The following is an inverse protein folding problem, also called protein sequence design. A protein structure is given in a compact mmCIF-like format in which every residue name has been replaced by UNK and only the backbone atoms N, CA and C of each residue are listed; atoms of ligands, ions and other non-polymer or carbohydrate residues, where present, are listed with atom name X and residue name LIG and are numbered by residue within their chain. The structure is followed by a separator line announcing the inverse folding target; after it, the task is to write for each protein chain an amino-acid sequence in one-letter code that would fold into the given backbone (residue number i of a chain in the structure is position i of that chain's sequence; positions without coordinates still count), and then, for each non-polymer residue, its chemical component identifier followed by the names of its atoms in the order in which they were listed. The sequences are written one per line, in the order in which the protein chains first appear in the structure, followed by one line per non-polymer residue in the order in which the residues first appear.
data_IF_231622825911
#
_entry.id   IF_231622825911
#
_cell.length_a   1.000
_cell.length_b   1.000
_cell.length_c   1.000
_cell.angle_alpha   90.00
_cell.angle_beta   90.00
_cell.angle_gamma   90.00
#
_symmetry.space_group_name_H-M   'P 1'
#
loop_
_entity.id
_entity.type
_entity.pdbx_description
1 polymer ?
#
# COMPACT_ATOMS: atom_id res chain seq x y z
N UNK A 1 -2.94 -10.32 19.80
CA UNK A 1 -2.13 -10.97 18.25
C UNK A 1 -0.69 -10.32 18.72
N UNK A 2 -0.45 -8.89 18.64
CA UNK A 2 0.79 -8.32 18.74
C UNK A 2 2.10 -8.73 19.66
N UNK A 3 1.48 -8.91 20.77
CA UNK A 3 2.19 -9.78 22.00
C UNK A 3 2.41 -11.40 21.48
N UNK A 4 2.26 -11.97 20.35
CA UNK A 4 2.54 -12.89 19.98
C UNK A 4 3.43 -12.51 19.08
N UNK A 5 3.76 -11.08 18.56
CA UNK A 5 4.89 -11.15 17.45
C UNK A 5 5.67 -10.72 17.63
N UNK A 6 5.98 -9.51 18.87
CA UNK A 6 6.74 -9.62 19.56
C UNK A 6 7.91 -10.63 20.11
N UNK A 7 7.02 -11.57 20.43
CA UNK A 7 8.28 -12.56 20.93
C UNK A 7 9.11 -13.55 19.96
N UNK A 8 8.64 -13.21 18.42
CA UNK A 8 9.45 -13.84 17.40
C UNK A 8 10.25 -12.75 16.59
N UNK A 9 9.55 -11.10 16.75
CA UNK A 9 10.14 -10.18 15.77
C UNK A 9 10.45 -8.58 16.40
N UNK A 10 11.37 -7.84 16.41
CA UNK A 10 11.15 -6.68 16.93
C UNK A 10 10.62 -6.00 16.35
N UNK A 11 9.52 -5.00 16.85
CA UNK A 11 8.57 -4.35 16.59
C UNK A 11 8.88 -2.78 16.41
N UNK A 12 9.21 -2.18 15.17
CA UNK A 12 9.33 -0.75 15.15
C UNK A 12 7.78 -0.20 14.43
N UNK A 13 7.89 1.30 14.83
CA UNK A 13 6.48 2.04 14.34
C UNK A 13 6.99 3.63 13.72
N UNK A 14 6.43 3.71 12.59
CA UNK A 14 6.27 4.84 12.40
C UNK A 14 6.21 6.30 13.70
N UNK A 15 7.95 7.00 14.05
CA UNK A 15 7.32 7.86 14.40
C UNK A 15 6.15 8.96 14.26
N UNK A 16 5.84 9.98 15.43
CA UNK A 16 5.08 10.77 15.02
C UNK A 16 5.78 12.49 14.57
N UNK A 17 6.49 12.41 15.24
CA UNK A 17 7.43 13.77 14.80
C UNK A 17 8.77 12.78 13.70
N UNK A 18 8.76 14.32 12.71
CA UNK A 18 9.71 14.13 12.07
C UNK A 18 11.33 13.80 12.42
N UNK A 19 11.60 14.53 13.46
CA UNK A 19 12.88 14.05 14.00
C UNK A 19 13.41 12.89 15.01
N UNK A 20 12.17 12.18 14.81
CA UNK A 20 12.64 10.90 15.18
C UNK A 20 12.65 9.39 14.89
N UNK A 21 12.49 10.30 13.22
CA UNK A 21 12.54 9.11 11.78
C UNK A 21 13.46 8.45 11.51
N UNK A 22 14.82 9.42 11.73
CA UNK A 22 16.15 9.09 11.53
C UNK A 22 16.97 7.95 12.52
N UNK A 23 16.51 8.56 13.91
CA UNK A 23 16.58 7.52 15.02
C UNK A 23 16.27 5.68 14.51
N UNK A 24 14.69 5.97 14.75
CA UNK A 24 13.79 4.93 14.84
C UNK A 24 14.44 4.08 13.26
N UNK A 25 14.46 4.84 11.79
CA UNK A 25 16.07 4.12 11.15
C UNK A 25 16.67 3.25 11.34
N UNK A 26 17.62 4.54 12.27
CA UNK A 26 19.06 3.54 12.42
C UNK A 26 19.08 2.77 13.34
N UNK A 27 18.26 2.75 14.30
CA UNK A 27 17.88 1.42 15.06
C UNK A 27 17.25 0.13 14.86
N UNK A 28 16.79 0.11 14.03
CA UNK A 28 15.70 -0.63 12.46
C UNK A 28 17.09 -1.25 12.05
N UNK A 29 17.36 -0.59 11.42
CA UNK A 29 18.98 -1.29 10.56
C UNK A 29 19.91 -1.55 11.22
N UNK A 30 20.07 -1.15 12.47
CA UNK A 30 21.45 -1.63 13.28
C UNK A 30 20.64 -3.47 13.90
N UNK A 31 19.44 -2.99 14.03
CA UNK A 31 18.70 -4.44 14.60
C UNK A 31 18.68 -5.65 13.65
N UNK A 32 18.82 -5.40 12.17
CA UNK A 32 19.09 -6.29 11.14
C UNK A 32 20.12 -6.90 10.75
N UNK A 33 21.16 -5.22 10.64
CA UNK A 33 22.78 -5.84 11.17
C UNK A 33 23.16 -6.82 11.63
N UNK A 34 22.97 -6.72 12.57
CA UNK A 34 22.85 -7.60 14.05
C UNK A 34 22.25 -8.57 13.85
N UNK A 35 21.43 -9.08 13.61
CA UNK A 35 21.01 -10.43 12.76
C UNK A 35 20.78 -11.08 11.91
N UNK A 36 21.54 -10.38 11.21
CA UNK A 36 22.05 -11.11 9.54
C UNK A 36 23.36 -11.53 9.53
N UNK A 37 23.78 -10.94 10.91
CA UNK A 37 25.42 -11.19 11.02
C UNK A 37 25.66 -12.31 12.39
N UNK A 38 24.67 -12.94 12.82
CA UNK A 38 24.94 -13.59 13.87
C UNK A 38 24.40 -15.34 13.29
N UNK A 39 25.26 -16.12 14.05
CA UNK A 39 25.97 -17.64 13.02
C UNK A 39 24.37 -18.36 13.15
N UNK A 40 24.33 -19.28 12.74
CA UNK A 40 22.78 -19.82 12.67
C UNK A 40 22.30 -20.62 13.65
N UNK A 41 23.59 -21.29 14.74
CA UNK A 41 23.57 -22.08 15.77
C UNK A 41 23.48 -21.73 16.83
N UNK A 42 23.32 -20.81 16.88
CA UNK A 42 22.83 -19.69 18.71
C UNK A 42 21.68 -19.38 18.38
N UNK A 43 20.87 -19.97 19.76
CA UNK A 43 19.37 -19.82 19.38
C UNK A 43 19.07 -18.07 19.59
N UNK A 44 18.84 -17.52 18.96
CA UNK A 44 18.46 -15.90 18.73
C UNK A 44 17.16 -15.47 19.40
N UNK A 45 16.77 -14.74 20.03
CA UNK A 45 15.66 -14.42 20.79
C UNK A 45 14.81 -14.10 19.58
N UNK A 46 14.98 -13.34 18.93
CA UNK A 46 13.95 -12.30 17.39
C UNK A 46 14.52 -13.10 16.38
N UNK A 47 14.33 -13.37 15.39
CA UNK A 47 14.48 -13.39 13.59
C UNK A 47 14.35 -12.34 13.07
N UNK A 48 14.31 -11.32 13.15
CA UNK A 48 14.54 -10.63 12.40
C UNK A 48 13.38 -8.92 13.10
N UNK A 49 13.03 -8.52 12.62
CA UNK A 49 12.34 -7.07 12.71
C UNK A 49 10.92 -6.72 11.77
N UNK A 50 10.22 -6.28 12.64
CA UNK A 50 8.83 -5.85 11.48
C UNK A 50 8.65 -3.96 12.05
N UNK A 51 8.43 -3.38 10.86
CA UNK A 51 8.11 -1.87 10.68
C UNK A 51 7.08 -1.29 10.33
N UNK A 52 5.97 -1.12 11.54
CA UNK A 52 4.59 -0.86 11.15
C UNK A 52 4.46 1.23 10.79
N UNK A 53 4.61 0.83 9.45
CA UNK A 53 3.98 2.48 8.81
C UNK A 53 2.45 2.74 8.37
N UNK A 54 2.34 3.96 7.74
CA UNK A 54 1.32 4.41 7.18
C UNK A 54 1.20 5.04 5.99
N UNK A 55 0.34 4.48 5.45
CA UNK A 55 0.82 4.66 3.75
C UNK A 55 -0.20 6.47 3.54
N UNK A 56 1.08 7.20 2.45
CA UNK A 56 0.79 8.94 2.60
C UNK A 56 1.78 9.02 4.12
N UNK A 57 2.08 8.47 5.00
CA UNK A 57 3.19 8.94 5.98
C UNK A 57 4.82 8.82 5.63
N UNK A 58 5.20 9.40 6.25
CA UNK A 58 6.81 10.22 6.07
C UNK A 58 7.78 8.94 5.78
N UNK A 59 7.54 7.31 6.18
CA UNK A 59 8.65 6.25 5.83
C UNK A 59 7.83 5.91 4.12
N UNK A 60 6.75 5.94 4.17
CA UNK A 60 5.99 5.03 3.32
C UNK A 60 5.99 5.87 1.67
N UNK A 61 6.33 7.15 1.98
CA UNK A 61 6.50 7.80 0.94
C UNK A 61 7.98 8.91 1.17
N UNK A 62 9.07 8.77 1.77
CA UNK A 62 9.88 9.74 1.57
C UNK A 62 11.28 8.83 1.69
N UNK A 63 11.23 7.79 2.15
CA UNK A 63 12.03 6.55 3.16
C UNK A 63 12.30 5.47 1.90
N UNK A 64 13.77 4.93 1.91
CA UNK A 64 13.67 4.15 0.93
C UNK A 64 14.42 2.87 1.69
N UNK A 65 13.99 1.29 1.01
CA UNK A 65 14.51 0.19 2.60
C UNK A 65 15.24 -0.45 0.84
N UNK A 66 16.78 -0.70 1.27
CA UNK A 66 17.59 -1.07 0.80
C UNK A 66 18.27 -2.35 1.71
N UNK A 67 18.89 -3.25 0.59
CA UNK A 67 20.00 -4.14 1.68
C UNK A 67 19.40 -5.34 2.70
N UNK A 68 18.34 -5.29 2.53
CA UNK A 68 17.55 -7.03 3.54
C UNK A 68 16.65 -5.94 4.38
N UNK A 69 16.53 -4.69 4.16
CA UNK A 69 15.50 -3.81 5.23
C UNK A 69 14.29 -3.85 5.06
N UNK A 70 13.84 -4.30 3.68
CA UNK A 70 11.85 -4.78 3.19
C UNK A 70 11.63 -5.88 2.49
N UNK A 71 12.23 -7.08 2.94
CA UNK A 71 12.39 -8.15 2.12
C UNK A 71 10.85 -8.63 1.77
N UNK A 72 10.11 -8.73 2.56
CA UNK A 72 8.82 -8.41 2.82
C UNK A 72 7.55 -7.18 3.27
N UNK A 73 6.96 -6.98 1.97
CA UNK A 73 5.83 -5.80 2.28
C UNK A 73 4.23 -6.43 2.76
N UNK A 74 3.97 -5.94 3.60
CA UNK A 74 2.40 -6.15 3.96
C UNK A 74 1.68 -4.77 3.77
N UNK A 75 0.81 -4.90 2.03
CA UNK A 75 0.01 -3.49 2.39
C UNK A 75 -1.70 -4.50 2.60
N UNK A 76 -2.06 -3.62 3.85
CA UNK A 76 -3.30 -3.89 4.33
C UNK A 76 -4.32 -3.17 4.79
N UNK A 77 -5.46 -3.20 3.34
CA UNK A 77 -6.37 -2.09 3.25
C UNK A 77 -5.66 -1.58 1.70
N UNK A 78 -6.81 -0.45 1.28
CA UNK A 78 -6.64 0.23 0.47
C UNK A 78 -6.09 1.69 1.09
N UNK A 79 -5.69 2.79 0.96
CA UNK A 79 -5.27 3.85 1.18
C UNK A 79 -6.15 4.94 0.69
N UNK A 80 -7.65 5.15 0.69
CA UNK A 80 -8.06 6.26 -0.12
C UNK A 80 -8.32 7.20 0.77
N UNK A 81 -8.01 8.12 0.02
CA UNK A 81 -8.18 9.40 0.69
C UNK A 81 -9.64 9.88 1.61
N UNK A 82 -9.22 10.69 2.85
CA UNK A 82 -11.01 10.65 3.54
C UNK A 82 -11.28 11.76 2.62
N UNK A 83 -13.15 11.51 2.91
CA UNK A 83 -14.04 11.73 2.19
C UNK A 83 -14.64 13.41 2.66
N UNK A 84 -14.10 13.47 3.60
CA UNK A 84 -13.97 15.01 4.13
C UNK A 84 -13.06 16.30 4.14
N UNK A 85 -12.50 15.97 3.30
CA UNK A 85 -11.39 16.97 2.17
C UNK A 85 -12.03 17.53 1.15
N UNK A 86 -12.62 18.74 1.25
CA UNK A 86 -13.68 19.54 0.60
C UNK A 86 -12.92 19.64 -0.58
N UNK A 87 -12.03 20.21 -1.05
CA UNK A 87 -10.83 21.24 -1.58
C UNK A 87 -10.67 18.97 -2.77
N UNK A 88 -10.72 17.89 -2.09
CA UNK A 88 -10.53 16.49 -3.20
C UNK A 88 -12.16 16.38 -3.91
N UNK A 89 -13.16 16.83 -2.55
CA UNK A 89 -14.58 16.64 -3.29
C UNK A 89 -15.16 17.86 -4.62
N UNK A 90 -14.22 18.91 -4.09
CA UNK A 90 -14.14 19.74 -5.71
C UNK A 90 -13.74 19.57 -6.90
N UNK A 91 -12.56 19.05 -6.59
CA UNK A 91 -11.52 18.14 -7.56
C UNK A 91 -12.37 17.13 -8.34
N UNK A 92 -12.83 16.07 -7.67
CA UNK A 92 -13.88 15.35 -8.32
C UNK A 92 -15.07 15.40 -8.64
N UNK A 93 -15.96 16.51 -8.44
CA UNK A 93 -16.90 16.94 -9.06
C UNK A 93 -16.61 17.93 -10.31
N UNK A 94 -15.22 18.34 -10.20
CA UNK A 94 -14.48 19.39 -11.84
C UNK A 94 -14.26 18.09 -12.50
N UNK A 95 -13.39 17.26 -12.45
CA UNK A 95 -13.25 15.58 -13.30
C UNK A 95 -14.34 15.05 -13.49
N UNK A 96 -15.41 14.79 -12.61
CA UNK A 96 -17.11 14.08 -13.73
C UNK A 96 -17.41 14.91 -14.35
N UNK A 97 -17.34 16.19 -13.90
CA UNK A 97 -17.79 17.58 -15.17
C UNK A 97 -17.16 18.16 -15.99
N UNK A 98 -15.34 17.67 -16.64
CA UNK A 98 -15.21 17.95 -17.91
C UNK A 98 -15.59 16.64 -18.85
N UNK A 99 -16.11 15.87 -18.92
CA UNK A 99 -17.08 15.51 -19.75
C UNK A 99 -18.06 15.87 -20.73
N UNK A 100 -19.14 16.47 -19.89
CA UNK A 100 -20.41 17.07 -20.17
C UNK A 100 -19.71 18.82 -21.44
N UNK A 101 -18.96 18.81 -20.92
CA UNK A 101 -18.69 20.58 -22.12
C UNK A 101 -19.16 20.42 -23.55
N UNK A 102 -19.91 19.41 -24.35
CA UNK A 102 -20.62 19.59 -25.25
C UNK A 102 -22.14 19.70 -24.98
N UNK A 103 -22.59 19.54 -23.84
CA UNK A 103 -23.77 19.71 -23.28
C UNK A 103 -24.51 20.98 -22.62
N UNK A 104 -24.42 22.34 -22.87
CA UNK A 104 -24.66 23.69 -22.09
C UNK A 104 -25.75 22.66 -21.59
N UNK A 105 -25.67 22.30 -20.53
CA UNK A 105 -26.46 21.84 -19.07
C UNK A 105 -25.54 21.97 -17.71
N UNK A 106 -25.41 22.82 -16.92
CA UNK A 106 -24.78 23.01 -15.62
C UNK A 106 -25.37 21.99 -14.82
N UNK A 107 -24.45 21.28 -14.01
CA UNK A 107 -24.63 20.14 -13.53
C UNK A 107 -25.23 20.32 -12.44
N UNK A 108 -26.56 19.90 -12.64
CA UNK A 108 -27.72 19.61 -11.26
C UNK A 108 -27.63 18.92 -10.24
N UNK A 109 -26.29 18.94 -9.93
CA UNK A 109 -25.87 18.70 -8.85
C UNK A 109 -26.58 19.61 -7.59
N UNK A 110 -27.68 19.73 -7.24
CA UNK A 110 -28.56 19.99 -6.45
C UNK A 110 -27.81 20.91 -5.20
N UNK A 111 -27.18 22.68 -5.76
CA UNK A 111 -26.61 23.36 -4.55
C UNK A 111 -27.82 23.40 -3.87
N UNK A 112 -27.80 22.66 -2.74
CA UNK A 112 -28.36 23.01 -1.86
C UNK A 112 -27.26 23.71 -0.75
N UNK A 113 -27.14 25.14 -0.84
CA UNK A 113 -26.19 25.59 -0.03
C UNK A 113 -26.40 25.65 1.70
N UNK A 114 -26.29 24.47 1.98
CA UNK A 114 -26.41 23.50 3.26
C UNK A 114 -25.47 22.59 3.15
N UNK A 115 -23.44 22.74 3.43
CA UNK A 115 -23.00 21.99 3.93
C UNK A 115 -21.62 22.99 4.46
N UNK A 116 -21.82 23.86 5.41
CA UNK A 116 -20.53 24.10 6.22
C UNK A 116 -20.24 23.39 7.36
N UNK A 117 -21.21 21.95 7.55
CA UNK A 117 -21.04 20.97 8.10
C UNK A 117 -19.90 19.80 7.33
N UNK A 118 -19.03 18.88 8.50
CA UNK A 118 -17.83 17.99 8.04
C UNK A 118 -18.66 17.11 8.15
N UNK A 119 -19.76 17.06 7.15
CA UNK A 119 -20.32 15.63 7.70
C UNK A 119 -19.61 14.51 6.64
N UNK A 120 -19.04 13.85 7.25
CA UNK A 120 -18.28 12.79 6.44
C UNK A 120 -19.21 11.70 5.80
N UNK A 121 -20.50 11.98 5.83
CA UNK A 121 -21.48 10.89 4.98
C UNK A 121 -21.83 11.83 3.45
N UNK A 122 -21.98 13.08 3.64
CA UNK A 122 -21.84 13.84 2.65
C UNK A 122 -21.07 14.11 1.12
N UNK A 123 -19.77 13.36 1.95
CA UNK A 123 -18.42 13.20 0.78
C UNK A 123 -18.90 11.57 0.06
N UNK A 124 -19.46 11.08 1.05
CA UNK A 124 -19.28 9.65 0.36
C UNK A 124 -19.91 9.52 -0.67
N UNK A 125 -21.38 10.66 -0.15
CA UNK A 125 -22.57 10.40 -1.25
C UNK A 125 -22.26 11.27 -2.78
N UNK A 126 -21.56 12.28 -2.20
CA UNK A 126 -20.24 12.98 -3.63
C UNK A 126 -19.85 11.49 -4.05
N UNK A 127 -19.29 10.96 -3.56
CA UNK A 127 -18.27 9.68 -3.97
C UNK A 127 -18.99 8.75 -4.90
N UNK A 128 -20.42 8.87 -4.33
CA UNK A 128 -21.11 7.30 -4.63
C UNK A 128 -21.97 8.09 -6.27
N UNK A 129 -22.29 9.18 -6.07
CA UNK A 129 -22.99 9.77 -7.37
C UNK A 129 -21.63 10.21 -8.70
N UNK A 130 -21.02 10.01 -8.51
CA UNK A 130 -19.52 10.11 -9.58
C UNK A 130 -20.29 8.25 -10.40
N UNK A 131 -20.26 8.81 -11.94
CA UNK A 131 -20.65 7.73 -12.95
C UNK A 131 -18.90 7.35 -13.60
N UNK A 132 -18.14 7.62 -13.70
CA UNK A 132 -17.22 6.55 -14.16
C UNK A 132 -15.56 7.96 -14.11
N UNK A 133 -15.48 9.61 -14.06
CA UNK A 133 -14.22 9.69 -14.43
C UNK A 133 -14.10 10.50 -13.11
N UNK A 134 -14.57 10.91 -12.10
CA UNK A 134 -14.31 10.82 -10.76
C UNK A 134 -14.25 10.01 -9.88
N UNK A 135 -15.06 8.33 -9.55
CA UNK A 135 -14.31 7.69 -8.95
C UNK A 135 -13.27 7.36 -9.82
N UNK A 136 -12.58 7.01 -11.17
CA UNK A 136 -11.64 6.80 -11.06
C UNK A 136 -10.51 7.36 -10.86
N UNK A 137 -10.72 8.52 -10.85
CA UNK A 137 -9.86 9.72 -10.39
C UNK A 137 -9.34 9.19 -8.84
N UNK A 138 -10.60 9.40 -8.00
CA UNK A 138 -10.81 8.83 -6.50
C UNK A 138 -9.56 7.36 -6.42
N UNK A 139 -10.23 6.55 -7.21
CA UNK A 139 -8.93 5.31 -7.09
C UNK A 139 -7.71 5.22 -7.56
N UNK A 140 -7.43 6.18 -8.32
CA UNK A 140 -6.39 6.42 -8.66
C UNK A 140 -5.14 7.35 -7.77
N UNK A 141 -5.92 8.06 -6.71
CA UNK A 141 -5.29 8.59 -5.69
C UNK A 141 -5.42 7.60 -5.24
N UNK A 142 -5.57 6.57 -4.50
CA UNK A 142 -5.80 5.79 -3.34
C UNK A 142 -4.25 4.84 -4.32
N UNK A 143 -4.16 4.41 -5.16
CA UNK A 143 -3.39 3.40 -6.00
C UNK A 143 -1.71 3.69 -6.43
N UNK A 144 -1.65 5.33 -6.68
CA UNK A 144 -1.14 6.15 -6.73
C UNK A 144 -0.21 5.90 -5.26
N UNK A 145 -1.07 6.13 -3.88
CA UNK A 145 -0.08 5.40 -2.81
C UNK A 145 0.61 4.10 -1.98
N UNK A 146 -0.37 3.26 -3.33
CA UNK A 146 -0.01 2.27 -2.76
C UNK A 146 1.16 1.96 -3.81
N UNK A 147 1.52 2.00 -4.79
CA UNK A 147 2.17 1.92 -6.01
C UNK A 147 3.53 3.00 -5.46
N UNK A 148 3.45 3.82 -4.74
CA UNK A 148 4.61 4.70 -4.37
C UNK A 148 5.49 4.11 -3.18
N UNK A 149 4.25 3.26 -2.31
CA UNK A 149 4.75 2.61 -1.25
C UNK A 149 5.88 1.11 -1.27
N UNK A 150 4.41 0.48 -2.26
CA UNK A 150 5.82 -0.43 -2.70
C UNK A 150 6.62 -0.92 -3.28
N UNK A 151 6.83 0.23 -4.20
CA UNK A 151 7.91 0.60 -5.01
C UNK A 151 9.35 0.56 -4.21
N UNK A 152 9.13 0.97 -3.11
CA UNK A 152 10.73 1.50 -2.18
C UNK A 152 11.39 0.30 -1.95
N UNK A 153 10.70 -0.96 -1.71
CA UNK A 153 11.70 -2.19 -1.40
C UNK A 153 12.25 -2.55 -2.34
N UNK A 154 12.18 -2.60 -3.56
CA UNK A 154 12.84 -3.26 -4.74
C UNK A 154 13.58 -2.33 -5.19
N UNK A 155 14.66 -2.08 -5.20
CA UNK A 155 15.49 -0.68 -5.68
C UNK A 155 16.24 -1.11 -7.24
N UNK A 156 17.37 -2.59 -6.97
CA UNK A 156 17.68 -2.86 -8.36
C UNK A 156 17.57 -4.03 -8.85
N UNK A 157 18.09 -4.54 -10.60
CA UNK A 157 17.79 -5.86 -10.89
C UNK A 157 18.17 -7.06 -9.56
N UNK A 158 19.31 -6.91 -8.85
CA UNK A 158 19.89 -7.69 -8.38
C UNK A 158 18.92 -7.89 -6.59
N UNK A 159 17.74 -7.11 -6.01
CA UNK A 159 17.21 -6.93 -5.01
C UNK A 159 15.70 -7.48 -5.86
N UNK A 160 15.48 -8.44 -4.11
CA UNK A 160 14.24 -9.24 -4.46
C UNK A 160 13.47 -8.66 -3.37
N UNK A 161 11.84 -8.66 -3.18
CA UNK A 161 11.08 -8.32 -2.02
C UNK A 161 9.80 -9.38 -2.34
N UNK A 162 9.07 -9.86 -1.50
CA UNK A 162 7.56 -10.04 -1.80
C UNK A 162 6.46 -9.43 -1.03
N UNK A 163 5.59 -8.92 -1.95
CA UNK A 163 5.00 -8.08 -1.38
C UNK A 163 3.48 -8.71 -1.28
N UNK A 164 3.12 -8.77 -0.23
CA UNK A 164 1.44 -8.82 -0.15
C UNK A 164 0.91 -8.33 -0.14
N UNK A 165 -0.80 -8.16 -0.70
CA UNK A 165 -1.35 -7.07 -0.62
C UNK A 165 -2.76 -8.18 -0.05
N UNK A 166 -3.16 -7.53 1.32
CA UNK A 166 -4.26 -7.89 1.90
C UNK A 166 -5.67 -7.07 2.19
N UNK A 167 -6.36 -7.50 0.83
CA UNK A 167 -7.73 -6.61 0.77
C UNK A 167 -8.38 -7.53 -0.06
N UNK A 168 -10.33 -8.13 0.13
CA UNK A 168 -10.72 -8.61 -1.18
C UNK A 168 -11.05 -7.64 -2.34
N UNK A 169 -11.03 -6.48 -2.04
CA UNK A 169 -11.36 -5.39 -3.42
C UNK A 169 -9.91 -5.70 -4.06
N UNK A 170 -9.00 -6.07 -3.74
CA UNK A 170 -7.87 -6.75 -4.64
C UNK A 170 -7.99 -7.96 -5.93
N UNK A 171 -8.92 -8.74 -5.43
CA UNK A 171 -9.32 -10.04 -5.51
C UNK A 171 -10.25 -10.72 -6.82
N UNK A 172 -10.48 -9.72 -7.21
CA UNK A 172 -11.34 -9.22 -7.89
C UNK A 172 -10.77 -10.21 -9.83
N UNK A 173 -12.46 -11.01 -10.24
CA UNK A 173 -12.51 -11.99 -11.24
C UNK A 173 -11.52 -11.08 -12.65
N UNK A 174 -10.79 -11.58 -12.80
CA UNK A 174 -10.18 -10.84 -14.61
C UNK A 174 -11.30 -11.24 -15.88
N UNK A 175 -12.57 -11.82 -15.42
CA UNK A 175 -13.70 -11.82 -16.46
C UNK A 175 -14.39 -10.10 -16.38
N UNK A 176 -14.03 -9.63 -15.64
CA UNK A 176 -14.48 -7.82 -15.68
C UNK A 176 -13.61 -7.20 -15.90
N UNK A 177 -13.33 -7.37 -17.01
CA UNK A 177 -12.38 -5.58 -17.83
C UNK A 177 -12.96 -4.33 -17.56
N UNK A 178 -13.32 -4.05 -16.14
CA UNK A 178 -13.05 -2.81 -16.02
C UNK A 178 -12.07 -2.23 -15.61
N UNK A 179 -11.78 -1.02 -16.55
CA UNK A 179 -10.70 -0.57 -16.67
C UNK A 179 -10.02 0.39 -14.89
N UNK A 180 -11.38 -0.01 -14.37
CA UNK A 180 -11.22 1.12 -13.08
C UNK A 180 -10.41 -0.21 -12.04
N UNK A 181 -9.92 -1.62 -12.30
CA UNK A 181 -9.51 -2.17 -10.87
C UNK A 181 -8.41 -1.64 -10.22
N UNK A 182 -8.43 -1.80 -9.23
CA UNK A 182 -6.81 -2.00 -8.30
C UNK A 182 -5.79 -2.17 -8.85
N UNK A 183 -6.06 -3.95 -9.37
CA UNK A 183 -4.97 -4.64 -9.79
C UNK A 183 -4.53 -3.89 -11.22
N UNK A 184 -5.26 -3.63 -12.24
CA UNK A 184 -5.07 -2.47 -13.75
C UNK A 184 -4.46 -1.49 -13.35
N UNK A 185 -4.13 -0.51 -12.10
CA UNK A 185 -3.44 -0.17 -12.16
C UNK A 185 -2.12 0.53 -11.14
N UNK A 186 -1.98 -1.63 -10.68
CA UNK A 186 -0.39 -1.70 -10.54
C UNK A 186 0.43 -1.99 -11.48
N UNK A 187 1.83 -1.01 -11.61
CA UNK A 187 2.59 -1.30 -12.21
C UNK A 187 3.14 -2.97 -13.03
N UNK A 188 3.32 -3.03 -14.39
CA UNK A 188 3.35 -3.85 -15.03
C UNK A 188 4.66 -4.85 -14.83
N UNK A 189 5.26 -4.53 -14.17
CA UNK A 189 6.46 -5.45 -13.48
C UNK A 189 5.94 -5.44 -12.32
N UNK A 190 4.97 -5.44 -12.36
CA UNK A 190 3.99 -6.33 -10.49
C UNK A 190 3.03 -7.37 -10.89
N UNK A 191 2.43 -7.11 -12.08
CA UNK A 191 1.26 -7.87 -13.06
C UNK A 191 1.61 -8.80 -13.34
N UNK A 192 2.88 -8.43 -13.66
CA UNK A 192 3.22 -10.40 -14.21
C UNK A 192 3.74 -11.29 -13.47
N UNK A 193 3.85 -10.73 -12.37
CA UNK A 193 4.13 -11.88 -11.37
C UNK A 193 3.10 -12.28 -10.08
N UNK A 194 2.15 -11.28 -10.19
CA UNK A 194 0.78 -11.55 -9.26
C UNK A 194 -0.11 -12.87 -9.65
N UNK A 195 -0.26 -12.84 -8.46
CA UNK A 195 -1.07 -14.10 -8.27
C UNK A 195 -2.54 -14.01 -7.33
N UNK A 196 -3.05 -13.91 -8.36
CA UNK A 196 -4.92 -13.25 -8.30
C UNK A 196 -5.91 -13.46 -6.74
N UNK A 197 -5.34 -15.17 -6.93
CA UNK A 197 -5.99 -15.17 -5.28
C UNK A 197 -5.01 -16.49 -5.23
N UNK A 198 -5.43 -16.49 -3.94
CA UNK A 198 -4.97 -17.76 -3.07
C UNK A 198 -5.65 -18.15 -1.74
N UNK A 199 -6.42 -19.30 -2.24
CA UNK A 199 -7.63 -19.78 -1.60
C UNK A 199 -7.62 -20.11 -0.06
N UNK A 200 -6.48 -19.95 0.58
CA UNK A 200 -5.80 -20.09 1.92
C UNK A 200 -4.62 -20.00 2.47
N UNK A 201 -4.44 -19.70 3.68
CA UNK A 201 -3.31 -19.38 4.03
C UNK A 201 -1.89 -20.13 4.01
N UNK A 202 -2.11 -21.71 3.98
CA UNK A 202 -1.28 -22.56 3.79
C UNK A 202 -0.53 -22.39 2.24
N UNK A 203 -1.00 -22.34 1.19
CA UNK A 203 -0.85 -21.88 -0.13
C UNK A 203 0.22 -20.42 -0.57
N UNK A 204 -0.16 -19.53 0.50
CA UNK A 204 0.20 -18.40 0.65
C UNK A 204 1.51 -18.42 1.37
N UNK A 205 1.88 -19.14 2.38
CA UNK A 205 2.58 -19.78 3.15
C UNK A 205 4.11 -20.88 2.53
N UNK A 206 3.23 -21.52 1.75
CA UNK A 206 4.08 -22.38 0.63
C UNK A 206 4.86 -21.53 -0.18
N UNK A 207 4.48 -20.84 -1.00
CA UNK A 207 4.47 -19.96 -2.00
C UNK A 207 5.69 -18.83 -1.44
N UNK A 208 5.33 -18.15 -0.58
CA UNK A 208 6.28 -17.96 0.21
C UNK A 208 7.95 -18.03 0.21
N UNK A 209 7.93 -18.82 1.50
CA UNK A 209 8.44 -20.23 1.26
C UNK A 209 9.64 -20.47 -0.08
N UNK A 210 8.78 -20.94 -1.02
CA UNK A 210 9.37 -21.27 -2.72
C UNK A 210 10.25 -19.91 -2.88
N UNK A 211 9.63 -18.70 -2.83
CA UNK A 211 9.99 -17.56 -3.44
C UNK A 211 11.28 -17.39 -2.95
N UNK A 212 11.55 -17.46 -1.40
CA UNK A 212 12.43 -16.70 -0.66
C UNK A 212 13.87 -17.83 -0.42
N UNK A 213 13.13 -19.03 -1.06
CA UNK A 213 14.44 -20.26 -0.61
C UNK A 213 15.16 -20.07 -2.34
N UNK A 214 14.43 -19.99 -3.15
CA UNK A 214 14.61 -19.46 -4.56
C UNK A 214 15.92 -18.58 -4.91
N UNK A 215 15.35 -17.11 -4.07
CA UNK A 215 16.14 -16.32 -4.21
C UNK A 215 17.39 -15.83 -3.84
N UNK A 216 17.01 -16.86 -1.97
CA UNK A 216 18.11 -17.10 -1.39
C UNK A 216 19.62 -17.67 -2.32
N UNK A 217 19.31 -19.29 -3.07
CA UNK A 217 20.04 -19.72 -3.56
C UNK A 217 20.79 -18.81 -4.77
N UNK A 218 20.62 -17.55 -5.59
CA UNK A 218 20.58 -16.74 -6.17
C UNK A 218 21.31 -15.80 -5.52
N UNK A 219 21.17 -15.40 -4.59
CA UNK A 219 22.10 -14.32 -3.85
C UNK A 219 23.34 -14.99 -3.01
N UNK A 220 23.53 -16.23 -3.20
CA UNK A 220 24.99 -16.77 -2.84
C UNK A 220 25.90 -17.14 -3.67
N UNK A 221 25.34 -17.20 -5.20
CA UNK A 221 26.63 -17.40 -6.09
C UNK A 221 27.10 -15.99 -6.54
#
# INVERSE_FOLDING_TARGET
ILARIMKKKHVFREPRKNTDVEVVLKEYKETIDALSSQDPKEPAAHNGAIFLAVVGGKISEGINFSDGMGRCIVMVGLPYPSPSDIELLERVKHIEGLGDAASSKTPKFLVNNKCYNRDVQTGFDILRSCKRRGKEYYENLCMKAVNQSIGRAIRHINDYAAILLVDARYASDTSKRSYSHPTNKLPQWIKGSLVSMTDNYGEVHRLLHQFFKFNKKRGGQ
#
